data_IF_590794819981
#
_entry.id   IF_590794819981
#
_cell.length_a   1.000
_cell.length_b   1.000
_cell.length_c   1.000
_cell.angle_alpha   90.00
_cell.angle_beta   90.00
_cell.angle_gamma   90.00
#
_symmetry.space_group_name_H-M   'P 1'
#
loop_
_entity.id
_entity.type
_entity.pdbx_description
1 polymer ?
#
# COMPACT_ATOMS: atom_id res chain seq x y z
N UNK A 1 7.93 28.53 22.91
CA UNK A 1 7.81 27.47 22.68
C UNK A 1 8.27 27.38 21.29
N UNK A 2 8.78 25.83 21.00
CA UNK A 2 8.93 25.59 19.88
C UNK A 2 8.38 24.41 19.53
N UNK A 3 7.13 24.39 18.29
CA UNK A 3 6.86 23.01 18.19
C UNK A 3 7.50 22.34 16.97
N UNK A 4 7.06 21.22 17.14
CA UNK A 4 7.90 19.96 15.97
C UNK A 4 7.61 20.04 14.77
N UNK A 5 6.79 20.99 14.07
CA UNK A 5 6.77 21.07 12.82
C UNK A 5 7.11 22.77 12.52
N UNK A 6 7.44 23.59 13.32
CA UNK A 6 7.92 24.78 13.36
C UNK A 6 6.33 26.12 12.83
N UNK A 7 4.82 25.66 13.23
CA UNK A 7 4.08 26.11 12.91
C UNK A 7 3.50 25.91 11.51
N UNK A 8 4.22 25.51 10.50
CA UNK A 8 3.76 25.59 9.30
C UNK A 8 2.21 24.81 8.55
N UNK A 9 1.46 24.52 9.93
CA UNK A 9 -0.05 23.81 9.64
C UNK A 9 -1.25 25.63 8.75
N UNK A 10 -0.42 26.34 9.38
CA UNK A 10 -1.74 27.69 9.26
C UNK A 10 -1.64 27.56 7.25
N UNK A 11 -0.59 27.86 6.67
CA UNK A 11 -0.16 28.08 5.68
C UNK A 11 -0.22 26.82 4.85
N UNK A 12 0.41 24.95 5.14
CA UNK A 12 0.44 23.99 4.07
C UNK A 12 -1.03 23.74 4.37
N UNK A 13 -1.87 23.56 5.14
CA UNK A 13 -3.14 22.37 5.43
C UNK A 13 -4.03 23.29 4.45
N UNK A 14 -3.74 24.68 4.05
CA UNK A 14 -5.19 24.79 3.13
C UNK A 14 -4.67 24.59 0.98
N UNK A 15 -3.88 23.29 0.71
CA UNK A 15 -3.76 23.00 -0.05
C UNK A 15 -3.64 21.98 -0.23
N UNK A 16 -3.50 21.03 -1.29
CA UNK A 16 -3.70 19.23 -1.36
C UNK A 16 -2.23 19.10 -1.15
N UNK A 17 -1.27 20.04 -1.52
CA UNK A 17 -0.47 20.73 -2.28
C UNK A 17 1.21 20.10 -1.11
N UNK A 18 0.41 21.40 0.17
CA UNK A 18 1.17 22.02 1.24
C UNK A 18 0.68 20.04 2.43
N UNK A 19 -0.90 19.28 2.26
CA UNK A 19 -0.39 18.42 2.71
C UNK A 19 0.36 16.87 2.05
N UNK A 20 0.48 16.91 0.63
CA UNK A 20 1.70 15.87 0.26
C UNK A 20 3.07 16.16 0.55
N UNK A 21 2.96 17.36 0.35
CA UNK A 21 4.92 18.24 0.50
C UNK A 21 5.14 18.20 2.51
N UNK A 22 4.07 19.08 3.30
CA UNK A 22 4.99 19.24 4.17
C UNK A 22 4.00 18.17 5.20
N UNK A 23 3.17 17.34 4.92
CA UNK A 23 2.78 16.34 5.79
C UNK A 23 3.14 15.19 5.38
N UNK A 24 2.81 14.13 4.67
CA UNK A 24 2.61 12.89 3.88
C UNK A 24 4.28 12.77 3.95
N UNK A 25 4.82 13.37 2.66
CA UNK A 25 6.65 13.71 2.25
C UNK A 25 7.05 13.57 3.39
N UNK A 26 7.15 14.74 3.88
CA UNK A 26 8.07 14.87 5.17
C UNK A 26 7.84 14.30 6.76
N UNK A 27 6.87 13.61 6.83
CA UNK A 27 6.65 13.11 8.04
C UNK A 27 6.37 11.63 7.59
N UNK A 28 6.86 11.23 6.33
CA UNK A 28 6.72 9.77 6.14
C UNK A 28 8.72 9.06 6.34
N UNK A 29 9.34 10.41 6.32
CA UNK A 29 10.85 10.39 6.13
C UNK A 29 11.53 9.07 7.44
N UNK A 30 10.58 8.63 8.57
CA UNK A 30 11.14 8.00 9.47
C UNK A 30 10.72 6.51 9.33
N UNK A 31 9.67 6.62 8.86
CA UNK A 31 8.98 5.06 8.70
C UNK A 31 9.84 4.44 7.31
N UNK A 32 10.34 5.43 6.47
CA UNK A 32 10.53 4.80 5.21
C UNK A 32 12.68 4.52 5.45
N UNK A 33 13.20 5.55 6.49
CA UNK A 33 14.58 4.83 6.94
C UNK A 33 14.97 4.15 8.42
N UNK A 34 13.66 3.73 8.29
CA UNK A 34 13.49 2.53 9.73
C UNK A 34 14.21 1.53 9.86
N UNK A 35 14.95 0.85 8.19
CA UNK A 35 15.69 -0.17 8.40
C UNK A 35 16.90 0.24 8.78
N UNK A 36 17.26 -1.17 9.59
CA UNK A 36 18.63 -1.21 10.69
C UNK A 36 18.05 -1.06 11.94
N UNK A 37 17.25 -0.38 12.11
CA UNK A 37 16.85 0.31 13.70
C UNK A 37 15.66 -1.05 14.46
N UNK A 38 15.66 -0.68 15.48
CA UNK A 38 14.38 -1.03 16.17
C UNK A 38 13.23 -1.08 16.00
N UNK A 39 12.31 0.40 14.88
CA UNK A 39 11.52 0.94 14.15
C UNK A 39 11.27 -0.19 12.79
N UNK A 40 12.33 -0.84 12.49
CA UNK A 40 12.18 -1.62 10.74
C UNK A 40 10.56 -2.32 10.87
N UNK A 41 10.17 -2.88 12.52
CA UNK A 41 9.19 -3.29 11.49
C UNK A 41 7.69 -2.38 11.21
N UNK A 42 7.93 -1.28 11.85
CA UNK A 42 6.58 -0.36 11.22
C UNK A 42 7.49 -0.10 9.98
N UNK A 43 8.33 0.16 9.47
CA UNK A 43 8.51 -0.09 7.93
C UNK A 43 8.22 -1.16 7.34
N UNK A 44 8.59 -2.48 7.17
CA UNK A 44 7.82 -3.62 6.71
C UNK A 44 6.20 -3.63 6.99
N UNK A 45 5.62 -3.46 8.01
CA UNK A 45 3.75 -3.09 8.24
C UNK A 45 3.67 -1.95 6.84
N UNK A 46 4.33 -1.03 7.01
CA UNK A 46 4.26 -0.05 5.89
C UNK A 46 4.13 -0.45 4.27
N UNK A 47 5.32 -0.98 4.31
CA UNK A 47 5.13 -1.95 3.03
C UNK A 47 4.01 -3.09 2.69
N UNK A 48 3.47 -3.70 3.94
CA UNK A 48 2.60 -4.65 3.62
C UNK A 48 1.21 -4.08 3.38
N UNK A 49 1.22 -3.05 4.57
CA UNK A 49 -0.31 -1.96 4.30
C UNK A 49 -0.52 -1.97 2.62
N UNK A 50 0.53 -1.26 1.85
CA UNK A 50 0.84 -0.45 0.87
C UNK A 50 0.29 -1.93 -0.28
N UNK A 51 0.73 -3.14 0.01
CA UNK A 51 0.48 -4.23 -0.37
C UNK A 51 -0.91 -4.54 -0.62
N UNK A 52 -1.12 -4.83 0.78
CA UNK A 52 -2.52 -5.44 0.96
C UNK A 52 -3.78 -4.47 0.17
N UNK A 53 -3.32 -2.80 0.60
CA UNK A 53 -4.05 -2.37 -0.48
C UNK A 53 -4.50 -2.37 -2.14
N UNK A 54 -3.18 -2.34 -2.59
CA UNK A 54 -3.49 -2.28 -4.13
C UNK A 54 -3.93 -3.94 -4.74
N UNK A 55 -3.58 -4.87 -3.80
CA UNK A 55 -3.77 -6.58 -4.04
C UNK A 55 -5.57 -6.65 -4.15
N UNK A 56 -6.08 -5.55 -2.85
CA UNK A 56 -7.58 -5.45 -3.37
C UNK A 56 -8.31 -4.63 -3.75
N UNK A 57 -7.33 -3.67 -4.94
CA UNK A 57 -7.79 -3.20 -6.12
C UNK A 57 -8.37 -4.37 -7.27
N UNK A 58 -7.22 -5.71 -7.36
CA UNK A 58 -7.76 -6.65 -8.32
C UNK A 58 -9.27 -7.14 -8.26
N UNK A 59 -9.34 -7.21 -6.78
CA UNK A 59 -10.84 -7.64 -7.03
C UNK A 59 -12.38 -7.03 -6.73
N UNK A 60 -11.46 -5.49 -6.46
CA UNK A 60 -12.25 -4.40 -6.78
C UNK A 60 -13.22 -4.02 -8.47
N UNK A 61 -12.28 -4.26 -8.71
CA UNK A 61 -12.08 -3.55 -10.53
C UNK A 61 -12.07 -4.97 -11.25
N UNK A 62 -12.01 -6.41 -11.07
CA UNK A 62 -12.68 -7.51 -11.68
C UNK A 62 -14.17 -8.61 -11.02
N UNK A 63 -14.53 -8.93 -12.19
CA UNK A 63 -15.66 -9.67 -11.79
C UNK A 63 -15.36 -11.35 -11.69
N UNK A 64 -16.57 -12.30 -11.35
CA UNK A 64 -16.07 -13.38 -10.81
C UNK A 64 -16.18 -14.28 -12.33
N UNK A 65 -16.94 -13.44 -13.41
CA UNK A 65 -16.71 -14.17 -14.94
C UNK A 65 -15.32 -14.14 -15.34
N UNK A 66 -14.22 -13.43 -15.61
CA UNK A 66 -13.11 -13.77 -15.63
C UNK A 66 -11.73 -14.72 -14.77
N UNK A 67 -12.27 -15.06 -13.49
CA UNK A 67 -11.77 -15.99 -13.22
C UNK A 67 -12.43 -17.18 -12.83
N UNK A 68 -13.51 -17.21 -12.97
CA UNK A 68 -14.36 -18.47 -13.40
C UNK A 68 -13.63 -19.14 -14.85
N UNK A 69 -13.57 -18.28 -15.64
CA UNK A 69 -12.77 -18.80 -17.44
C UNK A 69 -11.38 -19.01 -16.71
N UNK A 70 -10.62 -18.29 -16.00
CA UNK A 70 -9.18 -18.76 -15.62
C UNK A 70 -8.98 -20.03 -15.23
N UNK A 71 -10.46 -20.07 -13.91
CA UNK A 71 -9.35 -21.25 -13.33
C UNK A 71 -10.35 -22.64 -13.93
N UNK A 72 -11.71 -22.67 -14.74
CA UNK A 72 -11.70 -23.67 -15.96
C UNK A 72 -10.84 -23.83 -16.70
N UNK A 73 -9.73 -23.01 -17.18
CA UNK A 73 -8.66 -23.26 -18.24
C UNK A 73 -7.53 -24.22 -17.37
N UNK A 74 -7.50 -23.20 -16.17
CA UNK A 74 -6.40 -24.17 -15.24
C UNK A 74 -6.73 -25.90 -14.50
N UNK A 75 -8.04 -25.96 -14.52
CA UNK A 75 -8.74 -27.13 -13.92
C UNK A 75 -8.39 -28.30 -15.19
N UNK A 76 -8.60 -27.67 -16.32
CA UNK A 76 -8.50 -28.75 -17.51
C UNK A 76 -6.93 -28.73 -17.86
N UNK A 77 -6.22 -28.20 -17.35
CA UNK A 77 -4.49 -28.77 -17.48
C UNK A 77 -4.23 -29.72 -16.46
N UNK A 78 -5.00 -29.42 -14.89
CA UNK A 78 -4.97 -30.72 -13.70
C UNK A 78 -5.55 -31.82 -14.19
N UNK A 79 -6.52 -31.74 -15.13
CA UNK A 79 -7.41 -33.12 -15.03
C UNK A 79 -6.89 -34.04 -16.70
N UNK A 80 -6.13 -33.37 -17.37
CA UNK A 80 -4.92 -33.87 -18.42
C UNK A 80 -3.78 -34.64 -18.07
N UNK A 81 -3.10 -33.97 -17.04
CA UNK A 81 -2.26 -34.71 -15.85
C UNK A 81 -2.59 -35.77 -14.82
N UNK A 82 -3.82 -35.86 -15.00
CA UNK A 82 -4.60 -36.41 -13.64
C UNK A 82 -3.72 -36.39 -12.36
N UNK A 83 -4.01 -34.56 -11.89
CA UNK A 83 -3.89 -33.65 -10.73
C UNK A 83 -4.55 -33.11 -10.22
N UNK A 84 -5.73 -33.13 -10.67
CA UNK A 84 -7.07 -32.35 -10.35
C UNK A 84 -7.80 -33.39 -8.80
#
# INVERSE_FOLDING_TARGET
VTHITGGNFAQSSITINGWLRDFLWAQASQVIQSYGSSLSAYGLFFLGAHFVWAFSLMFLFSGRGYWQELIESIVWAHNKLKVA
#
